data_IF_059600936597
#
_entry.id   IF_059600936597
#
_cell.length_a   1.000
_cell.length_b   1.000
_cell.length_c   1.000
_cell.angle_alpha   90.00
_cell.angle_beta   90.00
_cell.angle_gamma   90.00
#
_symmetry.space_group_name_H-M   'P 1'
#
loop_
_entity.id
_entity.type
_entity.pdbx_description
1 polymer ?
#
# COMPACT_ATOMS: atom_id res chain seq x y z
N UNK A 1 10.40 -0.56 14.62
CA UNK A 1 9.80 0.60 13.82
C UNK A 1 9.33 -0.26 12.75
N UNK A 2 7.99 -0.60 12.30
CA UNK A 2 7.52 -0.78 11.04
C UNK A 2 8.02 0.04 9.79
N UNK A 3 8.56 -0.82 8.51
CA UNK A 3 8.64 -0.30 7.25
C UNK A 3 7.74 -0.60 5.97
N UNK A 4 7.62 -0.08 5.57
CA UNK A 4 6.09 -0.04 4.08
C UNK A 4 5.79 -2.03 3.57
N UNK A 5 7.10 -2.63 3.75
CA UNK A 5 6.79 -3.79 3.59
C UNK A 5 6.39 -4.91 4.78
N UNK A 6 6.49 -4.22 6.09
CA UNK A 6 5.88 -5.00 7.12
C UNK A 6 4.14 -4.40 6.86
N UNK A 7 3.95 -3.49 6.82
CA UNK A 7 2.48 -3.18 5.97
C UNK A 7 2.03 -3.94 4.84
N UNK A 8 2.70 -3.65 3.91
CA UNK A 8 2.67 -4.67 2.82
C UNK A 8 1.79 -6.24 3.00
N UNK A 9 2.83 -6.76 3.58
CA UNK A 9 2.35 -8.56 4.21
C UNK A 9 1.95 -8.70 4.84
N UNK A 10 1.17 -7.42 5.74
CA UNK A 10 -0.23 -7.70 6.68
C UNK A 10 -1.56 -7.59 5.52
N UNK A 11 -1.41 -6.58 4.97
CA UNK A 11 -2.53 -6.40 4.08
C UNK A 11 -2.61 -7.69 3.18
N UNK A 12 -1.40 -8.36 2.46
CA UNK A 12 -1.09 -9.56 1.22
C UNK A 12 -2.06 -11.00 2.79
N UNK A 13 -1.74 -10.79 3.52
CA UNK A 13 -1.80 -11.83 4.68
C UNK A 13 -3.39 -11.60 5.10
N UNK A 14 -3.98 -10.89 4.72
CA UNK A 14 -5.82 -10.37 5.16
C UNK A 14 -6.35 -10.06 3.97
N UNK A 15 -6.03 -9.73 2.37
CA UNK A 15 -6.49 -9.68 1.71
C UNK A 15 -5.63 -9.79 0.28
N UNK A 16 -5.04 -11.05 0.27
CA UNK A 16 -4.46 -11.46 -1.05
C UNK A 16 -4.62 -10.64 -1.78
N UNK A 17 -2.84 -10.19 -2.15
CA UNK A 17 -3.24 -9.35 -3.29
C UNK A 17 -3.31 -10.38 -5.01
N UNK A 18 -2.47 -11.66 -4.62
CA UNK A 18 -3.18 -12.65 -5.91
C UNK A 18 -4.46 -12.94 -6.50
N UNK A 19 -5.80 -12.51 -5.72
CA UNK A 19 -7.03 -12.59 -6.08
C UNK A 19 -7.63 -11.38 -6.94
N UNK A 20 -6.46 -10.70 -7.35
CA UNK A 20 -6.97 -9.82 -7.97
C UNK A 20 -7.29 -9.88 -9.89
N UNK A 21 -8.26 -8.89 -9.99
CA UNK A 21 -8.13 -9.39 -12.16
C UNK A 21 -7.25 -9.09 -12.90
N UNK A 22 -6.65 -9.68 -13.77
CA UNK A 22 -5.41 -9.48 -14.35
C UNK A 22 -5.39 -8.12 -14.63
N UNK A 23 -5.98 -7.70 -15.20
CA UNK A 23 -6.03 -6.35 -15.69
C UNK A 23 -5.82 -4.99 -14.63
N UNK A 24 -5.98 -5.30 -13.22
CA UNK A 24 -6.07 -4.66 -12.07
C UNK A 24 -4.50 -4.14 -11.94
N UNK A 25 -4.30 -3.02 -11.18
CA UNK A 25 -2.79 -2.57 -10.73
C UNK A 25 -2.39 -2.15 -9.31
N UNK A 26 -2.47 -3.36 -8.53
CA UNK A 26 -2.52 -3.29 -7.25
C UNK A 26 -1.10 -3.44 -6.75
N UNK A 27 -1.06 -3.83 -5.47
CA UNK A 27 -0.09 -3.40 -4.39
C UNK A 27 0.89 -1.92 -4.18
N UNK A 28 2.47 -2.42 -4.41
CA UNK A 28 3.15 -0.87 -3.79
C UNK A 28 3.27 -0.51 -4.78
N UNK A 29 2.91 0.44 -5.83
CA UNK A 29 2.47 1.50 -6.97
C UNK A 29 3.76 2.76 -6.90
N UNK A 30 4.45 3.02 -5.87
CA UNK A 30 5.06 4.03 -5.88
C UNK A 30 6.24 3.86 -4.36
N UNK A 31 7.25 3.88 -4.39
CA UNK A 31 8.09 3.91 -3.52
C UNK A 31 9.09 2.70 -2.76
N UNK A 32 9.48 2.25 -1.84
CA UNK A 32 10.48 1.55 -1.19
C UNK A 32 9.87 1.00 -0.14
N UNK A 33 9.87 -0.82 -0.51
CA UNK A 33 9.47 -1.45 0.72
C UNK A 33 10.28 -1.35 2.42
N UNK A 34 11.32 -0.88 1.81
CA UNK A 34 12.39 -0.46 3.52
C UNK A 34 12.41 0.88 3.97
N UNK A 35 11.30 1.63 3.28
CA UNK A 35 11.06 2.68 3.61
C UNK A 35 10.48 2.94 5.17
N UNK A 36 10.59 3.40 6.33
CA UNK A 36 10.05 3.76 7.49
C UNK A 36 8.92 4.29 7.77
N UNK A 37 7.75 3.86 8.35
CA UNK A 37 6.23 3.73 8.05
C UNK A 37 6.19 5.24 9.84
N UNK A 38 5.94 6.61 9.17
CA UNK A 38 5.49 7.27 10.31
C UNK A 38 3.94 7.07 10.93
N UNK A 39 3.10 7.40 9.72
CA UNK A 39 1.69 7.01 9.22
C UNK A 39 0.86 6.63 8.22
N UNK A 40 0.04 6.02 8.64
CA UNK A 40 -0.88 5.63 7.47
C UNK A 40 -2.41 6.09 7.08
N UNK A 41 -2.84 6.56 5.77
CA UNK A 41 -3.84 6.98 5.59
C UNK A 41 -4.79 5.93 4.52
N UNK A 42 -5.68 6.10 4.87
CA UNK A 42 -6.65 5.30 3.36
C UNK A 42 -7.72 6.03 2.96
N UNK A 43 -7.82 6.12 1.61
CA UNK A 43 -8.56 6.99 0.33
C UNK A 43 -8.99 6.14 -0.72
N UNK A 44 -10.08 7.30 -0.94
CA UNK A 44 -10.10 5.98 -2.85
C UNK A 44 -9.00 6.73 -3.47
N UNK A 45 -9.52 7.86 -3.98
CA UNK A 45 -8.35 8.57 -4.76
C UNK A 45 -7.48 9.49 -4.17
N UNK A 46 -6.08 9.04 -4.51
CA UNK A 46 -4.41 9.68 -4.61
C UNK A 46 -4.85 11.15 -5.20
N UNK A 47 -5.75 11.92 -4.80
CA UNK A 47 -5.98 13.40 -5.30
C UNK A 47 -4.66 14.18 -4.91
N UNK A 48 -4.43 15.40 -5.46
CA UNK A 48 -3.28 16.48 -4.48
C UNK A 48 -3.44 16.63 -2.70
N UNK A 49 -4.95 17.03 -3.27
CA UNK A 49 -4.86 17.12 -1.48
C UNK A 49 -5.33 16.41 -0.40
N UNK A 50 -5.08 14.61 -0.63
CA UNK A 50 -5.10 13.81 0.41
C UNK A 50 -3.55 13.40 0.34
N UNK A 51 -3.02 13.76 -0.31
CA UNK A 51 -1.23 14.08 -0.36
C UNK A 51 -0.76 15.30 0.85
N UNK A 52 -1.58 16.47 0.39
CA UNK A 52 -0.93 17.68 0.79
C UNK A 52 -1.34 17.68 2.88
#
# INVERSE_FOLDING_TARGET
MAVVGDIYNALDAFCPFDVHEQWDNVGLLVGESSAQVTRAAVVLDITPYAVE
#
